data_IF_737642609976
#
_entry.id   IF_737642609976
#
_cell.length_a   1.000
_cell.length_b   1.000
_cell.length_c   1.000
_cell.angle_alpha   90.00
_cell.angle_beta   90.00
_cell.angle_gamma   90.00
#
_symmetry.space_group_name_H-M   'P 1'
#
loop_
_entity.id
_entity.type
_entity.pdbx_description
1 polymer ?
#
# COMPACT_ATOMS: atom_id res chain seq x y z
N UNK A 1 -31.12 -26.89 -9.12
CA UNK A 1 -29.66 -28.04 -8.41
C UNK A 1 -29.10 -28.39 -10.07
N UNK A 2 -27.87 -27.57 -10.32
CA UNK A 2 -26.76 -27.22 -9.69
C UNK A 2 -26.07 -26.00 -10.41
N UNK A 3 -25.81 -24.61 -10.84
CA UNK A 3 -25.76 -23.77 -11.57
C UNK A 3 -24.14 -24.02 -11.83
N UNK A 4 -22.97 -24.81 -11.05
CA UNK A 4 -21.35 -24.57 -10.87
C UNK A 4 -20.70 -25.51 -11.66
N UNK A 5 -21.22 -26.00 -12.56
CA UNK A 5 -20.05 -26.77 -13.02
C UNK A 5 -20.27 -26.44 -14.66
N UNK A 6 -20.19 -25.64 -15.28
CA UNK A 6 -19.40 -24.73 -16.41
C UNK A 6 -18.72 -24.02 -16.18
N UNK A 7 -18.44 -23.36 -14.88
CA UNK A 7 -17.51 -22.32 -14.66
C UNK A 7 -16.33 -23.21 -14.30
N UNK A 8 -16.25 -24.54 -13.35
CA UNK A 8 -15.33 -25.32 -12.94
C UNK A 8 -14.59 -25.97 -14.40
N UNK A 9 -15.68 -26.51 -15.35
CA UNK A 9 -14.70 -27.11 -16.62
C UNK A 9 -14.04 -25.84 -17.70
N UNK A 10 -14.42 -24.30 -17.39
CA UNK A 10 -13.90 -23.38 -18.63
C UNK A 10 -12.52 -23.31 -17.47
N UNK A 11 -12.82 -23.10 -16.10
CA UNK A 11 -11.30 -22.58 -15.38
C UNK A 11 -10.47 -24.39 -15.79
N UNK A 12 -11.06 -25.85 -15.85
CA UNK A 12 -9.95 -26.40 -15.92
C UNK A 12 -9.34 -26.78 -17.52
N UNK A 13 -9.75 -25.60 -18.20
CA UNK A 13 -9.45 -25.78 -19.60
C UNK A 13 -8.62 -24.84 -20.26
N UNK A 14 -8.45 -24.00 -19.36
CA UNK A 14 -7.51 -22.72 -19.19
C UNK A 14 -6.02 -23.42 -18.32
N UNK A 15 -6.12 -24.16 -17.31
CA UNK A 15 -5.18 -24.94 -16.33
C UNK A 15 -3.79 -25.10 -17.32
N UNK A 16 -4.19 -25.60 -18.28
CA UNK A 16 -3.37 -26.43 -18.97
C UNK A 16 -2.39 -25.24 -19.67
N UNK A 17 -3.33 -24.44 -20.18
CA UNK A 17 -2.57 -22.94 -21.08
C UNK A 17 -1.84 -22.18 -20.17
N UNK A 18 -2.41 -21.61 -18.90
CA UNK A 18 -1.48 -20.94 -18.07
C UNK A 18 -0.58 -21.65 -16.99
N UNK A 19 0.89 -21.85 -17.99
CA UNK A 19 1.72 -22.33 -16.99
C UNK A 19 1.96 -21.78 -15.70
N UNK A 20 2.10 -22.60 -14.67
CA UNK A 20 3.11 -21.65 -12.92
C UNK A 20 3.50 -20.28 -13.16
N UNK A 21 4.26 -20.26 -14.51
CA UNK A 21 5.05 -18.50 -14.28
C UNK A 21 3.91 -17.75 -14.72
N UNK A 22 3.17 -17.66 -15.34
CA UNK A 22 1.79 -16.62 -15.83
C UNK A 22 1.24 -16.75 -14.75
N UNK A 23 0.56 -17.29 -13.51
CA UNK A 23 0.06 -17.05 -12.20
C UNK A 23 1.17 -16.18 -11.20
N UNK A 24 2.46 -16.23 -11.62
CA UNK A 24 3.25 -15.71 -10.68
C UNK A 24 3.35 -13.99 -11.33
N UNK A 25 3.44 -14.39 -12.67
CA UNK A 25 3.50 -12.82 -13.82
C UNK A 25 2.01 -12.25 -13.37
N UNK A 26 1.25 -12.46 -13.23
CA UNK A 26 -0.09 -12.19 -12.86
C UNK A 26 -0.14 -11.15 -11.68
N UNK A 27 0.17 -12.19 -10.91
CA UNK A 27 0.09 -12.27 -9.24
C UNK A 27 1.31 -10.32 -8.98
N UNK A 28 2.31 -10.60 -9.58
CA UNK A 28 3.78 -9.63 -9.30
C UNK A 28 2.99 -8.02 -10.39
N UNK A 29 2.13 -8.23 -11.40
CA UNK A 29 1.56 -7.40 -11.89
C UNK A 29 0.49 -6.66 -11.55
N UNK A 30 -0.21 -7.40 -10.57
CA UNK A 30 -1.13 -6.75 -9.93
C UNK A 30 -0.95 -5.92 -8.64
N UNK A 31 0.73 -6.76 -8.14
CA UNK A 31 0.90 -6.08 -7.18
C UNK A 31 1.61 -4.68 -7.14
N UNK A 32 2.78 -4.81 -8.52
CA UNK A 32 2.79 -3.42 -9.02
C UNK A 32 2.12 -2.63 -9.13
N UNK A 33 0.72 -3.06 -9.73
CA UNK A 33 -0.25 -1.94 -10.40
C UNK A 33 -1.03 -1.30 -8.71
N UNK A 34 -1.19 -2.26 -7.79
CA UNK A 34 -1.77 -1.89 -6.38
C UNK A 34 -0.61 -0.81 -5.57
N UNK A 35 0.71 -1.02 -5.96
CA UNK A 35 1.43 -0.01 -4.99
C UNK A 35 1.77 1.33 -5.86
N UNK A 36 1.70 1.24 -7.34
CA UNK A 36 1.59 2.39 -8.20
C UNK A 36 0.09 2.68 -7.84
N UNK A 37 -0.88 2.21 -7.76
CA UNK A 37 -2.36 3.14 -7.52
C UNK A 37 -1.84 3.54 -6.30
N UNK A 38 -1.78 2.90 -5.44
CA UNK A 38 -1.57 3.48 -3.58
C UNK A 38 -0.84 4.74 -3.38
N UNK A 39 0.27 4.74 -4.59
CA UNK A 39 1.32 5.73 -4.43
C UNK A 39 0.59 7.14 -5.52
N UNK A 40 -0.12 6.51 -6.47
CA UNK A 40 -0.88 7.73 -7.12
C UNK A 40 -2.17 8.23 -6.71
N UNK A 41 -2.95 7.68 -6.19
CA UNK A 41 -3.96 7.94 -5.53
C UNK A 41 -3.63 8.49 -3.64
N UNK A 42 -2.25 8.30 -3.53
CA UNK A 42 -1.70 9.00 -2.17
C UNK A 42 -1.48 10.59 -2.61
N UNK A 43 -0.91 10.88 -4.04
CA UNK A 43 -0.31 11.88 -4.65
C UNK A 43 -2.19 12.58 -5.13
N UNK A 44 -2.85 11.33 -5.31
CA UNK A 44 -4.00 12.34 -6.43
C UNK A 44 -5.22 12.18 -5.01
N UNK A 45 -5.29 11.99 -4.14
CA UNK A 45 -6.17 11.62 -2.74
C UNK A 45 -5.95 12.92 -2.14
N UNK A 46 -4.99 14.00 -2.42
CA UNK A 46 -5.24 15.24 -2.44
C UNK A 46 -5.90 16.18 -3.82
N UNK A 47 -5.93 15.78 -4.66
CA UNK A 47 -7.17 16.52 -5.43
C UNK A 47 -8.86 16.55 -5.35
N UNK A 48 -9.21 17.88 -5.09
CA UNK A 48 -10.60 18.37 -4.58
C UNK A 48 -11.87 17.96 -5.61
N UNK A 49 -11.20 16.77 -5.84
CA UNK A 49 -12.95 16.96 -7.40
C UNK A 49 -13.80 15.14 -7.00
N UNK A 50 -13.27 14.84 -6.19
CA UNK A 50 -14.10 13.71 -6.50
C UNK A 50 -14.32 12.85 -4.87
N UNK A 51 -16.60 13.11 -4.75
CA UNK A 51 -16.91 12.82 -3.91
C UNK A 51 -16.50 11.08 -3.58
N UNK A 52 -15.75 10.65 -4.34
CA UNK A 52 -16.21 8.63 -4.07
C UNK A 52 -14.78 8.76 -3.35
N UNK A 53 -13.54 9.04 -3.31
CA UNK A 53 -12.48 9.11 -2.37
C UNK A 53 -12.14 9.58 -1.53
N UNK A 54 -13.08 9.20 -0.39
CA UNK A 54 -13.17 9.79 1.10
C UNK A 54 -12.18 9.05 1.80
N UNK A 55 -11.70 8.51 1.34
CA UNK A 55 -11.01 7.26 2.61
C UNK A 55 -9.31 6.86 2.33
N UNK A 56 -8.64 7.78 1.19
CA UNK A 56 -7.25 7.56 1.03
C UNK A 56 -6.29 8.54 1.55
N UNK A 57 -5.97 8.52 2.95
CA UNK A 57 -4.88 8.96 3.34
C UNK A 57 -4.21 8.60 4.03
N UNK A 58 -2.52 9.50 4.59
CA UNK A 58 -1.94 8.53 5.92
C UNK A 58 -2.67 8.51 7.08
N UNK A 59 -2.95 10.17 7.82
CA UNK A 59 -3.59 10.10 8.69
C UNK A 59 -4.55 11.38 8.73
N UNK A 60 -5.68 11.48 9.36
CA UNK A 60 -6.26 13.28 9.11
C UNK A 60 -6.25 13.58 10.86
N UNK A 61 -6.55 14.93 10.84
CA UNK A 61 -6.70 15.61 11.98
C UNK A 61 -7.64 16.46 12.08
N UNK A 62 -8.76 16.72 12.46
CA UNK A 62 -10.12 17.34 12.36
C UNK A 62 -10.26 17.70 13.61
N UNK A 63 -10.55 19.42 14.10
CA UNK A 63 -11.78 19.32 15.31
C UNK A 63 -13.09 18.58 15.44
N UNK A 64 -13.25 18.27 16.40
CA UNK A 64 -14.81 17.79 16.51
C UNK A 64 -14.42 17.61 18.47
N UNK A 65 -15.67 18.54 18.82
CA UNK A 65 -15.70 18.20 19.82
C UNK A 65 -16.62 17.28 20.80
N UNK A 66 -15.77 16.86 21.67
CA UNK A 66 -16.70 15.24 22.26
C UNK A 66 -16.09 15.39 24.03
N UNK A 67 -16.81 14.22 24.60
CA UNK A 67 -16.68 14.26 25.90
C UNK A 67 -14.96 13.79 26.44
N UNK A 68 -14.38 14.79 27.11
CA UNK A 68 -12.61 13.94 27.56
C UNK A 68 -12.71 13.39 28.27
N UNK A 69 -11.45 12.29 27.77
CA UNK A 69 -11.35 11.14 28.76
C UNK A 69 -10.73 11.62 30.12
N UNK A 70 -11.15 11.41 31.44
CA UNK A 70 -10.33 11.48 32.34
C UNK A 70 -9.48 10.65 33.00
N UNK A 71 -7.92 10.38 33.39
CA UNK A 71 -7.08 9.49 33.06
C UNK A 71 -6.26 9.98 34.82
N UNK A 72 -6.16 8.89 35.66
CA UNK A 72 -5.20 9.14 37.02
C UNK A 72 -3.49 9.69 36.15
N UNK A 73 -3.02 9.13 35.05
CA UNK A 73 -2.13 10.17 34.35
C UNK A 73 -1.86 11.45 34.66
N UNK A 74 -3.32 11.79 34.18
CA UNK A 74 -2.96 12.98 33.54
C UNK A 74 -2.61 14.51 34.99
N UNK A 75 -1.73 15.12 34.89
CA UNK A 75 -1.03 15.73 36.15
C UNK A 75 -2.18 16.97 35.90
N UNK A 76 -2.66 17.77 34.64
CA UNK A 76 -3.64 18.79 34.75
C UNK A 76 -4.77 18.70 33.66
N UNK A 77 -5.82 17.67 34.18
CA UNK A 77 -7.05 17.55 33.52
C UNK A 77 -7.88 18.64 33.13
N UNK A 78 -7.47 19.80 33.91
CA UNK A 78 -8.38 21.05 33.50
C UNK A 78 -8.12 21.74 32.23
N UNK A 79 -6.75 21.14 32.02
CA UNK A 79 -5.89 22.23 30.34
C UNK A 79 -7.02 21.69 28.98
N UNK A 80 -8.19 20.37 29.07
CA UNK A 80 -8.94 20.01 28.06
C UNK A 80 -10.01 21.17 27.94
N UNK A 81 -10.27 21.72 28.66
CA UNK A 81 -11.23 23.05 29.36
C UNK A 81 -10.99 24.07 28.25
N UNK A 82 -9.97 24.18 29.39
CA UNK A 82 -8.76 25.68 28.20
C UNK A 82 -8.70 25.48 26.94
N UNK A 83 -8.09 23.90 26.06
CA UNK A 83 -8.33 23.93 25.20
C UNK A 83 -9.67 24.12 24.20
N UNK A 84 -10.81 23.51 24.86
CA UNK A 84 -11.96 23.90 24.15
C UNK A 84 -12.58 24.93 23.99
N UNK A 85 -12.62 25.96 25.07
CA UNK A 85 -12.43 27.00 24.98
C UNK A 85 -11.81 28.13 23.70
N UNK A 86 -10.33 27.52 23.51
CA UNK A 86 -9.92 27.97 22.09
C UNK A 86 -10.23 27.25 21.06
N UNK A 87 -10.51 26.12 20.91
CA UNK A 87 -10.83 25.44 19.68
C UNK A 87 -12.42 25.97 19.47
N UNK A 88 -13.38 26.04 20.40
CA UNK A 88 -14.61 26.99 19.95
C UNK A 88 -15.53 25.91 19.36
N UNK A 89 -16.39 26.12 18.05
CA UNK A 89 -16.73 25.28 17.74
C UNK A 89 -16.57 25.28 15.73
N UNK A 90 -15.49 25.79 15.80
CA UNK A 90 -14.44 25.74 14.72
C UNK A 90 -13.99 23.64 13.91
N UNK A 91 -14.63 24.02 12.47
CA UNK A 91 -14.61 22.38 11.98
C UNK A 91 -13.76 22.64 10.67
N UNK A 92 -12.39 22.12 11.16
CA UNK A 92 -11.14 21.84 10.00
C UNK A 92 -10.81 20.91 10.11
N UNK A 93 -11.04 19.66 8.78
CA UNK A 93 -10.52 18.82 8.48
C UNK A 93 -9.04 18.70 8.22
N UNK A 94 -7.82 18.38 8.40
CA UNK A 94 -6.59 18.19 7.53
C UNK A 94 -6.20 16.52 6.84
N UNK A 95 -5.79 16.40 6.22
CA UNK A 95 -5.43 15.76 5.64
C UNK A 95 -4.18 15.56 5.09
N UNK A 96 -3.32 14.21 5.58
CA UNK A 96 -2.02 13.92 4.96
C UNK A 96 -1.80 12.94 3.59
N UNK A 97 -1.14 13.08 3.20
CA UNK A 97 -0.58 12.18 1.97
C UNK A 97 1.19 12.15 1.82
N UNK A 98 1.48 11.27 1.07
CA UNK A 98 2.81 11.69 1.08
C UNK A 98 3.44 12.47 0.28
N UNK A 99 2.72 13.04 -0.01
CA UNK A 99 3.33 14.31 -0.99
C UNK A 99 2.41 15.64 -1.39
N UNK A 100 1.59 15.33 -0.27
CA UNK A 100 1.02 16.81 -0.35
C UNK A 100 0.20 16.43 1.15
N UNK A 101 -0.57 17.83 1.47
CA UNK A 101 -1.98 18.55 2.09
C UNK A 101 -2.61 18.67 1.93
N UNK A 102 -4.15 18.56 2.39
CA UNK A 102 -5.45 18.82 1.97
C UNK A 102 -6.16 19.45 3.30
N UNK A 103 -6.68 20.26 2.73
CA UNK A 103 -7.78 20.60 4.25
C UNK A 103 -8.79 21.21 3.67
N UNK A 104 -10.14 20.83 4.48
CA UNK A 104 -11.69 20.82 4.52
C UNK A 104 -11.69 21.94 5.63
N UNK A 105 -12.26 23.19 5.54
CA UNK A 105 -12.93 24.22 6.03
C UNK A 105 -14.60 24.28 5.98
N UNK A 106 -15.21 23.85 6.75
CA UNK A 106 -17.12 24.03 6.19
C UNK A 106 -17.72 22.90 5.61
N UNK A 107 -17.46 21.78 6.00
CA UNK A 107 -17.45 20.60 4.55
C UNK A 107 -17.91 20.75 3.46
N UNK A 108 -17.51 21.43 3.02
CA UNK A 108 -17.91 21.75 1.44
C UNK A 108 -16.35 21.48 0.08
N UNK A 109 -15.43 21.58 0.35
CA UNK A 109 -14.60 21.18 -0.17
C UNK A 109 -12.81 20.98 0.31
N UNK A 110 -12.39 19.97 0.02
CA UNK A 110 -10.97 19.73 0.31
C UNK A 110 -9.81 20.82 -0.81
N UNK A 111 -9.04 21.94 -0.25
CA UNK A 111 -8.32 22.60 -0.89
C UNK A 111 -6.59 21.61 -0.40
N UNK A 112 -6.17 21.96 -2.05
CA UNK A 112 -4.99 20.44 -1.79
C UNK A 112 -3.69 21.17 -2.11
N UNK A 113 -2.67 21.25 -1.64
CA UNK A 113 -1.40 21.50 -1.42
C UNK A 113 -0.13 21.21 -1.17
N UNK A 114 1.08 20.88 -1.77
CA UNK A 114 2.13 20.67 -1.37
C UNK A 114 2.87 21.50 -0.32
N UNK A 115 2.50 22.93 -0.14
CA UNK A 115 3.32 23.72 0.78
C UNK A 115 2.15 24.37 1.55
N UNK A 116 2.32 23.70 2.87
CA UNK A 116 1.44 24.10 4.08
C UNK A 116 1.41 25.30 4.40
N UNK A 117 2.45 26.39 3.94
CA UNK A 117 2.20 27.59 4.29
C UNK A 117 0.86 28.24 3.74
N UNK A 118 0.85 28.29 1.70
CA UNK A 118 0.37 28.65 1.37
C UNK A 118 -1.53 28.37 1.82
N UNK A 119 -1.01 27.21 2.28
CA UNK A 119 -2.57 26.33 2.98
C UNK A 119 -2.96 27.36 4.21
N UNK A 120 -1.93 27.54 5.04
CA UNK A 120 -2.39 28.69 5.94
C UNK A 120 -2.65 29.62 5.51
N UNK A 121 -2.07 30.24 4.65
CA UNK A 121 -2.56 31.57 4.42
C UNK A 121 -3.67 32.15 3.78
N UNK A 122 -4.96 30.76 3.06
CA UNK A 122 -5.74 30.62 3.03
C UNK A 122 -7.05 30.89 4.28
N UNK A 123 -6.29 30.37 5.42
CA UNK A 123 -7.33 30.13 6.52
C UNK A 123 -6.67 30.82 7.76
N UNK A 124 -7.93 31.15 7.87
CA UNK A 124 -8.33 32.55 9.27
C UNK A 124 -7.51 31.91 10.43
N UNK A 125 -7.26 32.50 11.27
CA UNK A 125 -6.55 32.29 12.92
C UNK A 125 -7.85 31.50 13.33
N UNK A 126 -9.36 31.64 13.56
CA UNK A 126 -10.05 31.29 13.88
C UNK A 126 -10.38 29.31 13.63
N UNK A 127 -9.90 29.34 12.39
CA UNK A 127 -10.03 28.63 11.82
C UNK A 127 -9.06 27.25 12.01
N UNK A 128 -7.91 27.90 12.58
CA UNK A 128 -6.89 26.72 12.91
C UNK A 128 -6.08 27.16 13.83
N UNK A 129 -6.67 27.06 15.20
CA UNK A 129 -6.72 27.61 16.76
C UNK A 129 -5.43 26.87 17.18
N UNK A 130 -5.43 25.56 16.64
CA UNK A 130 -4.41 24.69 17.60
C UNK A 130 -3.43 24.32 15.97
N UNK A 131 -3.21 24.92 15.42
CA UNK A 131 -2.19 24.86 14.15
C UNK A 131 -1.97 23.21 13.69
N UNK A 132 -3.56 22.92 13.53
CA UNK A 132 -3.25 21.45 12.71
C UNK A 132 -2.85 21.36 11.37
N UNK A 133 -2.69 22.61 10.10
CA UNK A 133 -2.24 22.02 9.55
C UNK A 133 -0.42 22.59 9.68
N UNK A 134 0.35 23.18 10.50
CA UNK A 134 1.61 22.99 10.91
C UNK A 134 1.33 21.23 11.29
N UNK A 135 1.03 21.14 12.21
CA UNK A 135 1.60 19.53 12.76
C UNK A 135 1.14 18.61 11.93
N UNK A 136 0.29 18.82 11.04
CA UNK A 136 0.15 17.83 9.75
C UNK A 136 1.32 17.71 8.97
N UNK A 137 1.49 19.15 8.46
CA UNK A 137 2.87 19.06 7.61
C UNK A 137 3.96 18.52 8.77
N UNK A 138 4.14 18.93 9.64
CA UNK A 138 5.60 18.08 10.61
C UNK A 138 5.76 16.52 10.10
N UNK A 139 3.96 16.01 10.41
CA UNK A 139 3.99 14.51 10.19
C UNK A 139 4.43 13.69 8.78
N UNK A 140 3.78 14.67 7.93
CA UNK A 140 4.65 15.14 6.29
C UNK A 140 5.81 14.92 6.12
N UNK A 141 6.89 15.93 6.76
CA UNK A 141 7.99 15.76 6.64
C UNK A 141 9.16 15.72 7.20
N UNK A 142 8.56 14.81 8.50
CA UNK A 142 9.45 14.63 9.43
C UNK A 142 9.40 13.28 9.60
N UNK A 143 7.85 12.41 9.15
CA UNK A 143 7.76 10.97 9.30
C UNK A 143 7.66 10.03 8.34
N UNK A 144 7.00 10.69 7.28
CA UNK A 144 6.28 10.23 6.01
C UNK A 144 7.87 9.70 5.33
N UNK A 145 7.87 8.31 4.75
CA UNK A 145 9.27 8.30 4.02
C UNK A 145 8.70 7.48 2.38
N UNK A 146 8.14 7.92 1.62
CA UNK A 146 7.95 7.36 0.50
C UNK A 146 8.97 6.31 -0.10
N UNK A 147 10.29 6.40 -0.46
CA UNK A 147 11.08 6.27 -1.23
C UNK A 147 11.29 4.75 -1.08
N UNK A 148 11.10 4.18 0.28
CA UNK A 148 11.48 2.82 -0.26
C UNK A 148 10.25 1.90 -0.96
N UNK A 149 9.08 2.39 -1.14
CA UNK A 149 8.07 1.77 -1.83
C UNK A 149 8.68 1.84 -3.46
N UNK A 150 8.98 3.20 -3.54
CA UNK A 150 9.64 3.67 -5.10
C UNK A 150 10.47 2.61 -6.08
N UNK A 151 11.48 2.69 -4.80
CA UNK A 151 12.51 1.36 -5.04
C UNK A 151 12.26 -0.01 -5.44
N UNK A 152 11.06 -0.38 -3.97
CA UNK A 152 10.40 -1.59 -4.17
C UNK A 152 9.77 -1.74 -5.22
N UNK A 153 8.78 -0.57 -6.26
CA UNK A 153 7.87 -0.78 -7.09
C UNK A 153 9.53 -1.22 -8.46
N UNK A 154 10.77 -0.67 -8.54
CA UNK A 154 11.49 -0.78 -9.20
C UNK A 154 11.66 -2.09 -9.42
N UNK A 155 12.27 -2.39 -8.07
CA UNK A 155 12.99 -4.15 -8.11
C UNK A 155 11.79 -4.76 -8.36
N UNK A 156 10.01 -4.60 -8.29
CA UNK A 156 9.48 -6.12 -8.75
C UNK A 156 9.20 -5.64 -10.21
N UNK A 157 9.36 -4.60 -11.41
CA UNK A 157 9.14 -4.36 -11.96
C UNK A 157 10.53 -5.28 -12.75
N UNK A 158 11.74 -4.55 -12.23
CA UNK A 158 12.64 -5.73 -12.99
C UNK A 158 12.83 -7.41 -12.99
N UNK A 159 11.81 -7.62 -11.54
CA UNK A 159 11.60 -8.94 -11.46
C UNK A 159 10.50 -9.93 -12.65
N UNK A 160 9.55 -8.43 -12.44
CA UNK A 160 8.95 -8.81 -13.56
C UNK A 160 9.31 -9.07 -15.43
N UNK A 161 9.81 -8.30 -15.48
CA UNK A 161 11.17 -8.45 -16.65
C UNK A 161 11.77 -9.60 -16.95
N UNK A 162 12.21 -10.20 -15.74
CA UNK A 162 12.76 -11.18 -15.94
C UNK A 162 12.17 -12.17 -16.20
N UNK A 163 11.16 -12.32 -15.31
CA UNK A 163 9.86 -13.44 -15.58
C UNK A 163 9.37 -13.48 -16.99
N UNK A 164 8.94 -12.29 -17.54
CA UNK A 164 8.57 -12.30 -19.33
C UNK A 164 9.61 -12.68 -19.72
N UNK A 165 10.85 -13.43 -19.58
CA UNK A 165 11.98 -14.01 -20.38
C UNK A 165 12.02 -15.60 -20.25
N UNK A 166 11.46 -16.06 -19.01
CA UNK A 166 10.79 -17.10 -19.32
C UNK A 166 10.56 -17.85 -20.31
N UNK A 167 11.30 -19.32 -21.09
CA UNK A 167 10.36 -19.86 -22.17
C UNK A 167 9.32 -20.38 -21.99
N UNK A 168 8.22 -20.38 -22.77
CA UNK A 168 6.85 -20.93 -22.82
C UNK A 168 6.85 -21.64 -23.28
N UNK A 169 5.91 -23.02 -22.79
CA UNK A 169 5.41 -24.14 -24.13
C UNK A 169 5.83 -24.15 -24.86
N UNK A 170 6.53 -24.98 -25.10
CA UNK A 170 6.90 -24.84 -27.47
C UNK A 170 6.80 -26.60 -27.71
N UNK A 171 5.73 -26.84 -28.85
CA UNK A 171 5.46 -28.13 -29.24
C UNK A 171 6.96 -28.38 -29.92
N UNK A 172 7.73 -29.63 -29.39
CA UNK A 172 8.42 -30.08 -30.45
C UNK A 172 8.21 -31.74 -30.79
N UNK A 173 8.38 -32.09 -32.03
CA UNK A 173 8.16 -33.37 -32.48
C UNK A 173 8.84 -34.22 -31.94
N UNK A 174 8.71 -35.50 -31.32
CA UNK A 174 9.66 -36.10 -30.98
C UNK A 174 10.41 -37.14 -32.03
N UNK A 175 11.56 -37.01 -32.74
CA UNK A 175 12.49 -37.66 -33.46
C UNK A 175 11.95 -39.09 -33.21
N UNK A 176 12.30 -39.66 -32.17
CA UNK A 176 11.62 -41.62 -32.25
C UNK A 176 10.43 -42.14 -32.19
N UNK A 177 9.44 -41.19 -31.73
CA UNK A 177 8.08 -41.92 -31.71
C UNK A 177 7.06 -41.17 -33.13
N UNK A 178 7.74 -39.51 -33.84
CA UNK A 178 7.11 -38.84 -34.13
C UNK A 178 5.86 -38.01 -34.10
N UNK A 179 5.78 -38.70 -32.46
CA UNK A 179 4.62 -37.84 -31.87
C UNK A 179 4.44 -35.99 -31.55
N UNK A 180 3.77 -35.33 -31.64
CA UNK A 180 3.82 -34.02 -31.13
C UNK A 180 4.14 -33.81 -29.30
N UNK A 181 4.90 -33.60 -28.78
CA UNK A 181 5.48 -33.75 -27.16
C UNK A 181 5.60 -32.31 -26.82
N UNK A 182 4.91 -31.33 -25.77
CA UNK A 182 4.90 -30.31 -25.04
C UNK A 182 6.19 -30.47 -24.72
N UNK A 183 7.21 -29.50 -24.80
CA UNK A 183 8.12 -29.81 -24.26
C UNK A 183 8.47 -28.15 -23.17
N UNK A 184 8.57 -28.31 -22.20
CA UNK A 184 9.15 -26.93 -21.58
C UNK A 184 11.00 -26.75 -20.78
N UNK A 185 11.27 -25.93 -21.42
CA UNK A 185 12.18 -25.34 -21.35
C UNK A 185 12.42 -25.17 -19.70
N UNK A 186 13.45 -25.65 -19.10
CA UNK A 186 13.92 -24.89 -17.73
C UNK A 186 14.36 -23.76 -18.24
N UNK A 187 14.05 -22.59 -16.67
CA UNK A 187 14.43 -21.33 -16.90
C UNK A 187 15.90 -21.18 -16.62
N UNK A 188 16.73 -20.23 -17.20
CA UNK A 188 17.93 -20.34 -17.04
C UNK A 188 18.43 -20.21 -15.22
N UNK A 189 18.89 -20.69 -14.88
CA UNK A 189 19.46 -20.44 -13.30
C UNK A 189 19.80 -19.59 -12.82
N UNK A 190 20.58 -18.40 -13.27
CA UNK A 190 21.11 -17.35 -12.89
C UNK A 190 19.66 -15.80 -12.76
N UNK A 191 19.12 -16.28 -13.92
CA UNK A 191 17.97 -15.72 -13.97
C UNK A 191 16.85 -15.72 -13.02
N UNK A 192 16.79 -17.04 -12.78
CA UNK A 192 15.93 -16.97 -11.35
C UNK A 192 16.30 -16.99 -10.28
N UNK A 193 17.56 -16.84 -9.72
CA UNK A 193 17.83 -16.67 -8.90
C UNK A 193 18.09 -15.13 -8.74
N UNK A 194 18.35 -14.35 -9.39
CA UNK A 194 18.54 -12.84 -9.38
C UNK A 194 16.82 -12.55 -9.05
N UNK A 195 15.74 -12.82 -10.11
CA UNK A 195 14.68 -13.16 -9.87
C UNK A 195 14.47 -13.20 -8.49
N UNK A 196 14.20 -13.99 -7.85
CA UNK A 196 14.17 -14.56 -6.73
C UNK A 196 14.80 -13.21 -5.10
N UNK A 197 15.81 -13.08 -5.78
CA UNK A 197 16.34 -12.35 -4.66
C UNK A 197 15.78 -10.89 -4.67
N UNK A 198 15.48 -10.58 -6.14
CA UNK A 198 14.62 -9.38 -6.62
C UNK A 198 13.42 -8.86 -5.82
N UNK A 199 12.58 -10.12 -5.76
CA UNK A 199 11.31 -10.15 -5.17
C UNK A 199 11.04 -9.98 -3.83
N UNK A 200 12.64 -10.43 -3.55
CA UNK A 200 12.80 -10.81 -1.54
C UNK A 200 13.11 -9.60 -1.21
N UNK A 201 13.77 -8.82 -1.99
CA UNK A 201 14.26 -7.36 -1.61
C UNK A 201 12.87 -6.43 -1.63
N UNK A 202 12.64 -6.52 -2.92
CA UNK A 202 11.21 -5.56 -2.89
C UNK A 202 10.16 -5.83 -2.06
N UNK A 203 9.82 -7.10 -1.10
CA UNK A 203 8.54 -7.72 -0.36
C UNK A 203 9.17 -7.23 0.84
N UNK A 204 10.44 -7.27 0.81
CA UNK A 204 11.19 -6.25 2.76
C UNK A 204 10.69 -4.93 2.91
N UNK A 205 11.17 -4.53 1.76
CA UNK A 205 10.95 -2.67 1.72
C UNK A 205 9.87 -2.56 1.75
N UNK A 206 8.74 -3.31 1.00
CA UNK A 206 7.58 -3.05 0.81
C UNK A 206 7.02 -3.15 2.64
N UNK A 207 6.73 -4.54 3.19
CA UNK A 207 7.13 -4.87 4.46
C UNK A 207 7.35 -3.66 5.77
N UNK A 208 8.99 -3.22 5.06
CA UNK A 208 9.45 -1.87 6.55
C UNK A 208 8.30 -0.90 6.04
N UNK A 209 8.19 -0.27 4.87
CA UNK A 209 7.04 0.60 4.55
C UNK A 209 5.75 0.91 4.97
N UNK A 210 5.34 -0.34 5.02
CA UNK A 210 3.87 -0.45 5.44
C UNK A 210 3.90 -0.71 7.15
N UNK A 211 4.57 -1.26 7.71
CA UNK A 211 4.72 -1.79 8.89
C UNK A 211 5.07 -0.31 9.74
N UNK A 212 6.45 0.69 9.01
CA UNK A 212 6.63 2.47 9.53
C UNK A 212 5.52 3.24 9.35
N UNK A 213 4.45 3.38 8.28
CA UNK A 213 3.14 3.81 8.26
C UNK A 213 2.47 3.51 8.92
N UNK A 214 2.17 2.47 9.40
CA UNK A 214 0.87 1.94 9.90
C UNK A 214 1.42 2.63 11.94
N UNK A 215 2.96 2.54 12.18
CA UNK A 215 2.77 2.54 12.84
C UNK A 215 3.05 4.28 13.54
N UNK A 216 3.75 4.69 12.67
CA UNK A 216 3.83 6.35 12.62
C UNK A 216 2.24 6.86 12.36
N UNK A 217 1.61 6.59 11.76
CA UNK A 217 0.35 7.32 11.70
C UNK A 217 -0.71 6.79 13.08
N UNK A 218 -0.58 6.08 13.58
CA UNK A 218 -1.01 5.20 14.78
C UNK A 218 -0.77 6.19 15.62
N UNK A 219 0.32 6.15 15.99
CA UNK A 219 0.97 6.44 17.15
C UNK A 219 0.90 8.42 17.17
N UNK A 220 1.05 8.72 16.21
CA UNK A 220 0.80 10.56 15.78
C UNK A 220 -0.84 10.27 16.13
N UNK A 221 -1.76 9.94 15.59
CA UNK A 221 -3.38 9.96 15.98
C UNK A 221 -3.49 10.43 17.27
N UNK A 222 -2.50 8.88 18.20
CA UNK A 222 -3.24 8.90 19.41
C UNK A 222 -2.33 10.21 19.95
N UNK A 223 -1.70 10.52 20.08
CA UNK A 223 -0.94 11.42 20.40
C UNK A 223 -1.41 12.81 20.24
N UNK A 224 -2.28 12.57 19.24
CA UNK A 224 -2.74 14.51 19.11
C UNK A 224 -3.92 14.21 19.78
N UNK A 225 -4.77 13.16 19.74
CA UNK A 225 -6.16 12.53 20.26
C UNK A 225 -6.05 13.38 21.99
N UNK A 226 -4.73 12.50 22.64
CA UNK A 226 -4.84 12.58 23.79
C UNK A 226 -3.94 13.96 24.17
N UNK A 227 -3.25 14.82 23.17
CA UNK A 227 -3.16 16.15 23.31
C UNK A 227 -4.30 17.31 23.42
N UNK A 228 -5.25 16.99 22.75
CA UNK A 228 -6.33 17.56 22.40
C UNK A 228 -7.39 17.16 22.81
N UNK A 229 -7.23 16.20 23.99
CA UNK A 229 -8.01 15.60 24.58
C UNK A 229 -9.85 15.97 24.43
N UNK A 230 -10.52 16.10 23.65
CA UNK A 230 -12.36 16.17 23.58
C UNK A 230 -12.68 17.81 22.37
N UNK A 231 -11.26 18.27 22.10
CA UNK A 231 -11.40 19.02 20.60
C UNK A 231 -10.64 18.66 19.89
N UNK A 232 -10.17 17.83 19.94
CA UNK A 232 -9.15 17.42 18.43
C UNK A 232 -9.65 15.45 18.31
N UNK A 233 -9.70 14.99 16.73
CA UNK A 233 -9.86 13.48 16.62
C UNK A 233 -8.64 13.58 15.29
N UNK A 234 -8.34 12.51 15.31
CA UNK A 234 -7.47 12.17 14.64
C UNK A 234 -8.07 10.76 13.94
N UNK A 235 -7.82 10.14 12.64
CA UNK A 235 -8.11 8.75 12.08
C UNK A 235 -6.87 8.51 11.02
N UNK A 236 -6.82 7.09 11.20
CA UNK A 236 -5.83 6.65 10.04
C UNK A 236 -6.42 5.91 8.84
N UNK A 237 -5.84 6.51 7.80
CA UNK A 237 -6.29 5.87 6.46
C UNK A 237 -6.51 4.26 6.32
N UNK A 238 -7.48 3.45 6.33
CA UNK A 238 -7.68 2.15 6.55
C UNK A 238 -7.67 1.60 4.90
N UNK A 239 -7.88 2.65 4.76
CA UNK A 239 -7.83 2.13 2.77
C UNK A 239 -6.69 1.77 1.94
N UNK A 240 -5.58 2.74 2.49
CA UNK A 240 -3.81 3.16 1.88
C UNK A 240 -3.53 1.80 2.68
N UNK A 241 -3.88 1.65 4.03
CA UNK A 241 -3.33 0.53 4.66
C UNK A 241 -3.28 -0.94 4.40
N UNK A 242 -4.75 -1.04 4.10
CA UNK A 242 -5.23 -2.19 3.23
C UNK A 242 -4.77 -2.65 1.74
N UNK A 243 -4.42 -1.28 1.10
CA UNK A 243 -4.03 -1.81 -0.24
C UNK A 243 -2.03 -2.18 -0.24
N UNK A 244 -1.74 -1.18 0.92
CA UNK A 244 -0.22 -1.63 1.59
C UNK A 244 -0.02 -3.29 1.75
N UNK A 245 -0.89 -3.36 2.52
CA UNK A 245 -0.51 -4.88 3.21
C UNK A 245 -1.38 -6.12 2.04
N UNK A 246 -2.48 -5.84 1.26
CA UNK A 246 -2.31 -7.12 0.29
C UNK A 246 -1.29 -6.70 -1.03
N UNK A 247 -0.59 -5.90 -1.58
CA UNK A 247 0.53 -5.69 -1.98
C UNK A 247 1.36 -6.79 -1.45
N UNK A 248 1.88 -6.45 -0.03
CA UNK A 248 2.81 -7.27 0.33
C UNK A 248 2.53 -8.56 0.02
N UNK A 249 1.84 -8.83 0.72
CA UNK A 249 0.83 -10.86 0.84
C UNK A 249 0.81 -10.93 -0.56
N UNK A 250 0.72 -10.49 -1.86
CA UNK A 250 1.13 -11.15 -3.13
C UNK A 250 2.65 -11.30 -3.32
N UNK A 251 3.21 -10.00 -2.73
CA UNK A 251 4.54 -10.12 -3.07
C UNK A 251 4.85 -11.19 -2.08
N UNK A 252 4.62 -11.52 -0.74
CA UNK A 252 5.47 -13.03 -0.32
C UNK A 252 5.27 -14.42 -0.78
N UNK A 253 3.38 -14.13 -1.27
CA UNK A 253 3.35 -15.39 -2.37
C UNK A 253 3.97 -15.59 -3.73
N UNK A 254 3.81 -14.34 -4.40
CA UNK A 254 5.23 -14.76 -5.45
C UNK A 254 6.36 -15.29 -4.69
N UNK A 255 7.54 -14.52 -4.00
CA UNK A 255 8.51 -14.55 -3.69
C UNK A 255 8.61 -16.43 -3.01
N UNK A 256 7.63 -17.00 -2.46
CA UNK A 256 7.17 -18.20 -2.07
C UNK A 256 7.24 -19.17 -3.21
N UNK A 257 6.35 -18.92 -4.47
CA UNK A 257 6.10 -19.40 -5.26
C UNK A 257 7.69 -19.72 -6.47
N UNK A 258 8.53 -18.95 -6.17
CA UNK A 258 9.68 -19.03 -6.96
C UNK A 258 10.97 -20.01 -5.99
N UNK A 259 10.68 -19.47 -5.07
CA UNK A 259 11.40 -20.32 -3.92
C UNK A 259 10.63 -22.11 -4.26
N UNK A 260 9.81 -22.33 -4.41
CA UNK A 260 8.97 -23.91 -4.88
C UNK A 260 9.45 -24.05 -5.97
N UNK A 261 9.49 -23.52 -7.11
CA UNK A 261 9.58 -23.29 -8.07
C UNK A 261 11.54 -23.80 -8.60
N UNK A 262 12.20 -23.14 -8.05
CA UNK A 262 13.33 -23.56 -8.18
C UNK A 262 13.99 -24.44 -7.24
N UNK A 263 12.96 -24.99 -6.25
CA UNK A 263 13.68 -25.79 -5.39
C UNK A 263 12.98 -27.74 -6.35
N UNK A 264 12.03 -27.54 -7.16
CA UNK A 264 11.66 -28.70 -7.58
C UNK A 264 12.68 -28.71 -8.76
N UNK A 265 12.64 -27.80 -9.47
CA UNK A 265 13.96 -28.35 -10.52
C UNK A 265 15.21 -28.55 -9.95
N UNK A 266 14.90 -27.85 -8.73
CA UNK A 266 16.84 -28.75 -8.42
C UNK A 266 16.32 -29.81 -7.84
N UNK A 267 15.32 -30.60 -7.45
CA UNK A 267 14.99 -32.05 -6.87
C UNK A 267 15.15 -32.76 -8.40
N UNK A 268 14.30 -32.39 -9.51
CA UNK A 268 14.35 -33.22 -10.85
C UNK A 268 15.33 -32.71 -11.03
N UNK A 269 16.06 -32.56 -11.25
CA UNK A 269 17.83 -32.46 -11.83
C UNK A 269 18.34 -33.74 -10.72
N UNK A 270 17.92 -33.60 -9.88
CA UNK A 270 19.12 -35.00 -8.73
C UNK A 270 18.42 -36.15 -8.98
N UNK A 271 16.92 -36.36 -9.48
CA UNK A 271 16.43 -37.66 -9.52
C UNK A 271 17.05 -37.91 -11.18
N UNK A 272 17.70 -36.81 -12.03
CA UNK A 272 17.16 -37.62 -13.25
C UNK A 272 18.46 -37.63 -13.60
N UNK A 273 19.91 -37.00 -12.90
CA UNK A 273 20.94 -37.61 -13.08
C UNK A 273 21.56 -38.46 -12.23
N UNK A 274 20.71 -39.30 -11.77
CA UNK A 274 20.84 -41.17 -11.00
C UNK A 274 20.51 -41.98 -12.25
#
# INVERSE_FOLDING_TARGET
MAPGIGFAVGIQRLIPFIGYHHILMILIAIAIILLSWLTALLLAGCSSSSPLIPGIFLIDFYYQTYTPTYDPAQVDPGVTAAIANIVGQTQLEVRVGYFGLCIASDAGNYLCSNNATLLAEQISIDKDPMNLIWVANTFKNSVVFPWLIIIAIIFAFLCFLLLASFPGWHEERDRATGSEVDVKPFPSRPVSQSALALVFIASVFVLVSVLWQHTASVAAAQVAQDMGNGSIKSGVGTSAMVLGWFSFALLLIVTIGLLVMILSIHLLDRLTDE
#
